data_IF_383999432201
#
_entry.id   IF_383999432201
#
_cell.length_a   1.000
_cell.length_b   1.000
_cell.length_c   1.000
_cell.angle_alpha   90.00
_cell.angle_beta   90.00
_cell.angle_gamma   90.00
#
_symmetry.space_group_name_H-M   'P 1'
#
loop_
_entity.id
_entity.type
_entity.pdbx_description
1 polymer ?
#
# COMPACT_ATOMS: atom_id res chain seq x y z
N UNK A 1 -8.13 -0.90 -8.55
CA UNK A 1 -6.63 0.19 -8.68
C UNK A 1 -6.46 0.35 -7.35
N UNK A 2 -4.74 0.40 -7.13
CA UNK A 2 -3.98 0.37 -6.35
C UNK A 2 -3.56 2.02 -6.33
N UNK A 3 -4.00 2.68 -5.68
CA UNK A 3 -3.08 4.06 -5.23
C UNK A 3 -2.49 4.27 -4.04
N UNK A 4 -1.20 5.10 -4.44
CA UNK A 4 -0.42 5.86 -3.06
C UNK A 4 -1.08 7.01 -3.18
N UNK A 5 -0.85 7.45 -1.82
CA UNK A 5 -1.03 9.02 -1.89
C UNK A 5 0.04 9.69 -1.94
N UNK A 6 0.99 9.11 -2.17
CA UNK A 6 2.34 10.13 -2.06
C UNK A 6 3.01 8.25 -2.69
N UNK A 7 4.22 8.40 -4.07
CA UNK A 7 5.32 7.96 -4.36
C UNK A 7 6.54 7.90 -4.22
N UNK A 8 6.76 9.14 -3.03
CA UNK A 8 8.02 9.97 -2.31
C UNK A 8 7.57 10.01 -0.78
N UNK A 9 8.82 9.63 0.01
CA UNK A 9 8.51 9.72 1.53
C UNK A 9 10.10 9.32 2.18
N UNK A 10 9.87 10.15 3.50
CA UNK A 10 11.75 9.83 3.60
C UNK A 10 12.27 8.75 4.58
N UNK A 11 13.38 8.25 4.36
CA UNK A 11 13.38 6.87 4.90
C UNK A 11 13.55 7.07 6.40
N UNK A 12 13.25 7.63 6.91
CA UNK A 12 13.09 7.90 8.30
C UNK A 12 12.37 7.09 9.66
N UNK A 13 11.67 5.95 9.18
CA UNK A 13 10.22 5.58 10.17
C UNK A 13 9.08 6.02 10.55
N UNK A 14 9.17 7.47 10.45
CA UNK A 14 8.34 7.96 10.37
C UNK A 14 6.95 8.55 9.21
N UNK A 15 7.83 8.89 8.18
CA UNK A 15 7.34 9.09 7.12
C UNK A 15 6.32 8.19 6.80
N UNK A 16 5.01 7.82 6.54
CA UNK A 16 3.99 7.01 5.84
C UNK A 16 3.67 7.15 4.44
N UNK A 17 3.70 6.18 3.75
CA UNK A 17 3.30 6.31 2.63
C UNK A 17 1.52 5.25 2.64
N UNK A 18 0.53 6.12 2.58
CA UNK A 18 -0.84 5.62 2.39
C UNK A 18 -1.27 5.02 1.34
N UNK A 19 -1.31 3.81 1.14
CA UNK A 19 -1.76 3.47 -0.12
C UNK A 19 -3.21 2.90 0.10
N UNK A 20 -4.07 3.35 -0.79
CA UNK A 20 -5.45 2.45 -0.77
C UNK A 20 -5.67 1.79 -2.24
N UNK A 21 -6.44 0.66 -1.51
CA UNK A 21 -6.62 -0.42 -2.75
C UNK A 21 -8.43 -0.09 -2.83
N UNK A 22 -8.79 0.35 -4.44
CA UNK A 22 -10.24 -0.06 -4.73
C UNK A 22 -10.53 -0.92 -5.77
N UNK A 23 -11.11 -2.11 -4.64
CA UNK A 23 -11.68 -3.18 -5.46
C UNK A 23 -13.04 -3.38 -6.21
N UNK A 24 -13.61 -3.38 -7.46
CA UNK A 24 -14.74 -3.28 -7.41
C UNK A 24 -14.61 -4.13 -8.78
N UNK A 25 -16.10 -4.87 -8.29
CA UNK A 25 -16.36 -5.95 -9.59
C UNK A 25 -17.82 -5.49 -10.14
N UNK A 26 -17.98 -5.42 -11.40
CA UNK A 26 -18.75 -4.96 -12.48
C UNK A 26 -19.47 -3.68 -12.01
N UNK A 27 -18.32 -2.55 -11.65
CA UNK A 27 -18.65 -0.96 -11.53
C UNK A 27 -19.13 -0.92 -9.98
N UNK A 28 -19.75 -2.16 -9.18
CA UNK A 28 -19.76 -2.19 -7.66
C UNK A 28 -18.61 -2.37 -6.69
N UNK A 29 -18.39 -1.97 -5.87
CA UNK A 29 -17.54 -2.33 -4.92
C UNK A 29 -17.85 -3.19 -3.73
N UNK A 30 -16.83 -4.58 -3.54
CA UNK A 30 -16.85 -5.36 -3.05
C UNK A 30 -16.50 -5.12 -1.84
N UNK A 31 -16.94 -5.61 -0.64
CA UNK A 31 -16.88 -5.36 0.78
C UNK A 31 -17.03 -6.60 1.35
N UNK A 32 -16.04 -6.79 2.09
CA UNK A 32 -15.60 -7.87 3.14
C UNK A 32 -14.61 -9.07 2.46
N UNK A 33 -14.35 -7.98 1.03
CA UNK A 33 -12.93 -9.10 0.67
C UNK A 33 -11.50 -9.33 1.30
N UNK A 34 -11.28 -9.97 1.53
CA UNK A 34 -10.03 -10.31 2.24
C UNK A 34 -8.53 -9.84 1.59
N UNK A 35 -8.15 -8.87 1.79
CA UNK A 35 -7.11 -8.00 1.28
C UNK A 35 -5.81 -8.47 1.70
N UNK A 36 -4.42 -9.24 1.26
CA UNK A 36 -3.31 -9.55 1.81
C UNK A 36 -2.45 -8.46 1.00
N UNK A 37 -1.40 -7.72 1.62
CA UNK A 37 -0.75 -6.65 1.72
C UNK A 37 0.77 -7.43 1.58
N UNK A 38 1.02 -7.29 0.72
CA UNK A 38 3.22 -7.43 0.13
C UNK A 38 3.73 -6.74 -0.07
N UNK A 39 4.84 -5.83 0.09
CA UNK A 39 5.77 -5.12 0.60
C UNK A 39 7.48 -5.81 -0.52
N UNK A 40 8.17 -5.12 -1.43
CA UNK A 40 9.36 -5.42 -1.68
C UNK A 40 10.23 -5.17 -0.87
N UNK A 41 9.82 -4.35 0.01
CA UNK A 41 10.82 -3.94 1.14
C UNK A 41 10.05 -2.97 1.39
N UNK A 42 10.38 -2.07 3.08
CA UNK A 42 10.29 -1.65 4.42
C UNK A 42 8.95 -2.09 5.08
N UNK A 43 8.17 -1.73 5.88
CA UNK A 43 7.43 -2.36 6.93
C UNK A 43 5.90 -1.15 6.42
N UNK A 44 4.72 -2.64 6.44
CA UNK A 44 3.76 -2.26 6.37
C UNK A 44 3.20 -2.25 7.88
N UNK A 45 2.03 -1.71 8.21
CA UNK A 45 1.58 -1.45 9.35
C UNK A 45 0.80 -2.30 9.37
N UNK A 46 0.00 -3.36 8.15
CA UNK A 46 -0.53 -4.54 8.85
C UNK A 46 -0.53 -5.22 6.94
N UNK A 47 -0.17 -6.75 7.21
CA UNK A 47 -0.15 -7.99 6.06
C UNK A 47 -1.49 -7.92 5.65
N UNK A 48 -2.37 -7.67 6.23
CA UNK A 48 -3.86 -7.92 5.74
C UNK A 48 -4.56 -7.37 6.09
N UNK A 49 -6.10 -7.06 5.26
CA UNK A 49 -7.22 -5.90 5.45
C UNK A 49 -7.72 -6.46 4.82
N UNK A 50 -9.55 -6.12 5.29
CA UNK A 50 -10.66 -6.21 4.54
C UNK A 50 -11.13 -5.29 4.00
N UNK A 51 -11.78 -5.46 2.59
CA UNK A 51 -12.53 -4.20 1.75
C UNK A 51 -13.49 -3.80 2.80
N UNK A 52 -14.02 -2.34 2.88
CA UNK A 52 -15.46 -2.01 3.40
C UNK A 52 -16.46 -2.41 2.13
N UNK A 53 -17.92 -1.43 2.43
CA UNK A 53 -18.47 -2.17 1.48
C UNK A 53 -18.68 -1.50 0.03
N UNK A 54 -17.53 -0.17 0.48
CA UNK A 54 -17.10 0.15 -1.19
C UNK A 54 -16.14 0.04 -2.07
N UNK A 55 -16.20 -1.58 -1.51
CA UNK A 55 -14.23 -1.70 -1.51
C UNK A 55 -13.15 -0.99 -1.53
N UNK A 56 -13.33 -0.72 -0.88
CA UNK A 56 -11.62 0.48 -0.23
C UNK A 56 -11.22 -0.26 0.88
N UNK A 57 -9.95 -0.49 0.97
CA UNK A 57 -9.13 -1.00 1.96
C UNK A 57 -8.03 0.21 1.83
N UNK A 58 -7.13 0.02 2.90
CA UNK A 58 -5.73 0.97 2.83
C UNK A 58 -5.04 0.55 4.06
N UNK A 59 -3.34 0.56 3.90
CA UNK A 59 -2.37 0.46 4.13
C UNK A 59 -1.15 1.37 4.68
N UNK A 60 -0.56 1.29 5.05
CA UNK A 60 0.69 2.32 5.63
C UNK A 60 1.65 1.45 5.11
N UNK A 61 2.96 2.31 4.74
CA UNK A 61 4.17 1.66 4.68
C UNK A 61 5.07 3.08 4.91
N UNK A 62 5.78 2.46 5.91
CA UNK A 62 7.26 3.17 6.42
C UNK A 62 8.72 2.42 5.69
N UNK A 63 9.23 2.83 6.16
CA UNK A 63 11.16 2.64 5.77
C UNK A 63 11.63 3.38 6.54
N UNK A 64 12.87 2.51 6.96
CA UNK A 64 14.09 3.19 7.54
C UNK A 64 15.30 3.10 7.22
N UNK A 65 15.63 2.60 5.16
CA UNK A 65 15.93 2.44 4.56
C UNK A 65 15.75 3.07 3.24
N UNK A 66 16.70 4.11 2.31
CA UNK A 66 15.95 4.49 1.24
C UNK A 66 16.24 3.89 0.19
N UNK A 67 15.46 3.73 -0.66
CA UNK A 67 15.31 2.42 -1.95
C UNK A 67 14.00 2.89 -2.64
N UNK A 68 14.01 2.09 -3.57
CA UNK A 68 12.19 1.90 -3.77
C UNK A 68 11.47 0.66 -3.77
N UNK A 69 10.47 1.20 -3.46
CA UNK A 69 9.77 -0.51 -2.66
C UNK A 69 8.09 0.00 -3.66
N UNK A 70 7.70 -1.48 -3.95
CA UNK A 70 6.50 -1.56 -4.56
C UNK A 70 5.59 -2.48 -3.60
N UNK A 71 4.29 -2.07 -3.30
CA UNK A 71 3.36 -2.75 -3.04
C UNK A 71 2.47 -3.66 -3.33
N UNK A 72 1.80 -4.67 -3.20
CA UNK A 72 0.98 -5.67 -3.76
C UNK A 72 0.13 -5.94 -3.10
N UNK A 73 -1.19 -5.60 -3.21
CA UNK A 73 -2.22 -6.40 -2.80
C UNK A 73 -2.93 -6.97 -3.56
N UNK A 74 -3.07 -8.40 -2.87
CA UNK A 74 -3.64 -9.82 -3.42
C UNK A 74 -5.34 -9.94 -2.69
N UNK A 75 -6.55 -9.81 -3.67
CA UNK A 75 -7.54 -9.90 -3.11
C UNK A 75 -8.43 -11.20 -3.70
N UNK A 76 -8.96 -12.14 -3.07
CA UNK A 76 -9.82 -12.98 -3.66
C UNK A 76 -8.80 -13.78 -5.04
N UNK A 77 -7.53 -13.78 -5.25
CA UNK A 77 -6.90 -14.40 -6.22
C UNK A 77 -6.57 -12.74 -7.10
N UNK A 78 -6.62 -11.73 -7.07
CA UNK A 78 -6.62 -10.12 -8.30
C UNK A 78 -5.43 -10.20 -7.00
N UNK A 79 -4.35 -10.16 -7.65
CA UNK A 79 -2.92 -9.25 -7.26
C UNK A 79 -3.12 -7.56 -8.13
N UNK A 80 -3.17 -6.74 -7.57
CA UNK A 80 -2.64 -5.54 -8.11
C UNK A 80 -1.56 -4.89 -7.05
N UNK A 81 -0.22 -4.20 -7.99
CA UNK A 81 0.82 -3.72 -7.91
C UNK A 81 0.71 -2.12 -7.71
N UNK A 82 1.41 -1.53 -6.91
CA UNK A 82 0.79 -0.40 -6.92
C UNK A 82 2.20 0.67 -7.44
N UNK A 83 1.94 1.49 -7.57
CA UNK A 83 3.48 2.69 -7.83
C UNK A 83 4.24 2.41 -7.59
N UNK A 84 5.54 2.35 -8.27
CA UNK A 84 6.74 2.36 -7.13
C UNK A 84 6.94 3.98 -6.55
N UNK A 85 7.34 3.38 -5.28
CA UNK A 85 7.37 4.28 -4.37
C UNK A 85 9.19 4.33 -3.83
N UNK A 86 9.44 5.41 -3.81
CA UNK A 86 10.85 5.76 -3.59
C UNK A 86 11.02 6.45 -2.39
N UNK A 87 11.88 6.07 -1.40
CA UNK A 87 12.16 6.32 0.36
C UNK A 87 13.55 7.23 -0.22
N UNK A 88 13.74 8.60 0.10
CA UNK A 88 14.77 9.05 0.05
C UNK A 88 15.46 9.05 1.39
N UNK A 89 16.69 8.87 2.16
CA UNK A 89 17.33 9.45 2.77
C UNK A 89 16.82 10.42 3.54
N UNK A 90 16.34 10.32 4.69
CA UNK A 90 15.98 12.20 5.31
C UNK A 90 17.44 12.86 5.10
N UNK A 91 17.32 14.12 4.58
CA UNK A 91 17.92 15.30 4.48
C UNK A 91 18.52 15.48 6.06
N UNK A 92 19.60 14.35 6.68
CA UNK A 92 20.32 14.90 7.93
C UNK A 92 21.78 15.08 7.23
N UNK A 93 22.94 16.05 7.62
CA UNK A 93 22.02 16.95 8.94
C UNK A 93 23.61 18.17 9.38
#
# INVERSE_FOLDING_TARGET
MLLADKTSATADSTDAVTLALKYTKDGAGVGGANVQWTTTGGTLSTDASRTGSTGGATVKLTSATAGTFTVTASVEGVSQTSQAITFTAPAGG
#
